data_IF_783232763965
#
_entry.id   IF_783232763965
#
_cell.length_a   1.000
_cell.length_b   1.000
_cell.length_c   1.000
_cell.angle_alpha   90.00
_cell.angle_beta   90.00
_cell.angle_gamma   90.00
#
_symmetry.space_group_name_H-M   'P 1'
#
loop_
_entity.id
_entity.type
_entity.pdbx_description
1 polymer ?
#
# COMPACT_ATOMS: atom_id res chain seq x y z
N UNK A 1 2.48 -3.38 -16.38
CA UNK A 1 2.71 -3.95 -14.83
C UNK A 1 2.59 -2.65 -14.16
N UNK A 2 1.46 -2.55 -12.88
CA UNK A 2 1.83 -1.28 -12.65
C UNK A 2 2.15 -1.56 -10.78
N UNK A 3 3.04 -1.30 -10.86
CA UNK A 3 4.30 -1.52 -9.94
C UNK A 3 3.86 -0.36 -9.02
N UNK A 4 3.43 0.67 -9.50
CA UNK A 4 3.22 2.06 -8.85
C UNK A 4 2.60 2.12 -7.66
N UNK A 5 1.71 1.03 -7.15
CA UNK A 5 1.29 1.07 -5.39
C UNK A 5 1.98 0.59 -4.47
N UNK A 6 2.83 -0.46 -5.03
CA UNK A 6 3.77 -0.96 -4.21
C UNK A 6 5.11 0.15 -3.56
N UNK A 7 5.32 0.23 -5.19
CA UNK A 7 6.91 1.34 -4.74
C UNK A 7 6.23 2.19 -4.07
N UNK A 8 5.04 3.01 -4.08
CA UNK A 8 4.60 4.74 -3.41
C UNK A 8 4.60 4.24 -2.06
N UNK A 9 4.02 2.93 -1.56
CA UNK A 9 3.89 2.60 -0.58
C UNK A 9 5.05 2.48 0.21
N UNK A 10 6.38 1.67 -0.54
CA UNK A 10 7.29 1.38 -0.35
C UNK A 10 8.51 2.68 0.19
N UNK A 11 7.99 3.60 -0.30
CA UNK A 11 9.06 5.16 -0.42
C UNK A 11 8.17 5.66 0.66
N UNK A 12 6.68 5.56 0.71
CA UNK A 12 6.27 6.42 1.53
C UNK A 12 6.74 6.10 3.32
N UNK A 13 6.58 4.30 3.34
CA UNK A 13 7.43 4.22 4.59
C UNK A 13 9.14 4.55 4.95
N UNK A 14 9.59 4.36 3.77
CA UNK A 14 10.93 5.26 3.55
C UNK A 14 11.24 6.62 4.44
N UNK A 15 9.97 7.32 4.44
CA UNK A 15 10.23 8.74 4.54
C UNK A 15 9.59 8.87 6.69
N UNK A 16 9.19 7.46 6.84
CA UNK A 16 8.54 7.25 7.97
C UNK A 16 7.10 7.66 8.19
N UNK A 17 6.47 7.32 6.91
CA UNK A 17 5.05 8.07 6.59
C UNK A 17 4.00 6.89 7.22
N UNK A 18 2.68 6.73 7.89
CA UNK A 18 2.01 5.51 7.66
C UNK A 18 0.68 6.25 6.91
N UNK A 19 0.38 4.85 6.22
CA UNK A 19 -0.78 5.29 5.13
C UNK A 19 -2.22 4.36 5.84
N UNK A 20 -2.86 5.55 5.49
CA UNK A 20 -4.28 5.17 6.30
C UNK A 20 -5.57 4.81 5.49
N UNK A 21 -5.40 6.05 4.52
CA UNK A 21 -6.35 5.01 3.19
C UNK A 21 -5.80 5.88 1.89
N UNK A 22 -5.60 4.49 0.67
CA UNK A 22 -5.13 4.50 -0.55
C UNK A 22 -6.44 4.30 -1.39
N UNK A 23 -6.37 5.17 -2.50
CA UNK A 23 -7.29 5.04 -3.71
C UNK A 23 -6.25 4.72 -5.18
N UNK A 24 -7.03 3.44 -5.60
CA UNK A 24 -6.36 3.25 -7.11
C UNK A 24 -7.38 3.59 -8.15
N UNK A 25 -7.25 4.74 -9.38
CA UNK A 25 -8.18 4.87 -10.12
C UNK A 25 -7.07 4.36 -11.44
N UNK A 26 -7.62 3.39 -12.10
CA UNK A 26 -6.47 2.85 -13.40
C UNK A 26 -7.75 3.54 -14.95
N UNK A 27 -7.60 4.14 -15.41
CA UNK A 27 -8.24 4.26 -16.49
C UNK A 27 -8.08 3.56 -17.80
N UNK A 28 -8.66 3.71 -18.44
CA UNK A 28 -8.61 2.44 -19.87
C UNK A 28 -7.75 2.69 -20.67
N UNK A 29 -6.53 4.16 -20.53
CA UNK A 29 -5.48 3.99 -21.66
C UNK A 29 -4.07 3.92 -20.51
N UNK A 30 -4.22 3.21 -19.29
CA UNK A 30 -3.02 2.66 -18.87
C UNK A 30 -2.14 3.48 -18.08
N UNK A 31 -3.32 4.51 -17.49
CA UNK A 31 -3.05 5.10 -16.66
C UNK A 31 -3.71 5.04 -15.49
N UNK A 32 -2.63 5.22 -14.33
CA UNK A 32 -3.30 4.82 -12.94
C UNK A 32 -2.91 6.19 -12.24
N UNK A 33 -3.76 7.09 -11.43
CA UNK A 33 -3.15 7.73 -10.38
C UNK A 33 -4.04 7.00 -8.87
N UNK A 34 -2.86 6.88 -8.31
CA UNK A 34 -2.92 6.81 -6.73
C UNK A 34 -2.96 8.25 -5.68
N UNK A 35 -4.31 7.95 -4.81
CA UNK A 35 -4.43 8.77 -3.61
C UNK A 35 -4.50 8.43 -2.36
N UNK A 36 -3.58 8.81 -1.76
CA UNK A 36 -2.81 8.43 -0.60
C UNK A 36 -3.16 9.48 0.74
N UNK A 37 -4.03 9.09 1.77
CA UNK A 37 -3.92 9.50 2.97
C UNK A 37 -2.66 9.10 3.77
N UNK A 38 -1.96 9.68 4.54
CA UNK A 38 -0.64 9.77 5.04
C UNK A 38 -1.12 10.79 5.95
N UNK A 39 -0.61 9.64 7.82
CA UNK A 39 0.22 10.61 8.63
C UNK A 39 1.91 10.49 9.02
N UNK A 40 1.87 11.11 9.82
CA UNK A 40 3.48 11.17 10.54
C UNK A 40 3.84 9.63 11.28
N UNK A 41 4.52 9.07 11.88
CA UNK A 41 4.68 7.81 12.93
C UNK A 41 4.46 7.93 13.80
N UNK A 42 3.58 9.38 14.46
CA UNK A 42 2.66 9.59 15.44
C UNK A 42 1.21 9.73 15.36
N UNK A 43 1.10 9.46 14.00
CA UNK A 43 -0.40 9.67 13.75
C UNK A 43 -1.29 11.03 13.41
N UNK A 44 -0.13 12.00 13.44
CA UNK A 44 -0.59 13.64 13.10
C UNK A 44 -0.43 13.98 12.19
N UNK A 45 -1.41 15.02 11.77
CA UNK A 45 -1.29 15.60 10.16
C UNK A 45 0.35 16.16 10.04
N UNK A 46 1.04 15.99 8.98
CA UNK A 46 2.14 16.88 8.50
C UNK A 46 1.84 17.91 8.37
N UNK A 47 1.89 19.16 8.50
CA UNK A 47 1.92 20.95 8.35
C UNK A 47 2.68 21.33 7.83
N UNK A 48 4.33 20.75 8.26
CA UNK A 48 5.19 21.58 7.86
C UNK A 48 5.26 21.70 6.57
N UNK A 49 5.87 22.76 6.08
CA UNK A 49 5.43 23.15 4.21
C UNK A 49 6.99 22.08 4.04
N UNK A 50 8.34 23.10 4.49
CA UNK A 50 9.41 22.39 4.49
C UNK A 50 9.32 20.77 4.08
N UNK A 51 8.92 20.15 5.05
CA UNK A 51 9.26 18.56 5.43
C UNK A 51 8.02 18.56 3.93
N UNK A 52 6.66 18.72 3.74
CA UNK A 52 5.98 18.63 2.54
C UNK A 52 6.74 18.08 1.24
N UNK A 53 7.54 19.32 1.04
CA UNK A 53 8.63 19.62 0.26
C UNK A 53 9.86 18.33 0.36
N UNK A 54 10.04 18.33 1.16
CA UNK A 54 11.24 16.93 1.06
C UNK A 54 10.40 15.85 0.79
N UNK A 55 9.28 15.26 1.37
CA UNK A 55 8.68 14.54 0.77
C UNK A 55 8.37 14.26 -0.87
N UNK A 56 7.68 15.45 -1.26
CA UNK A 56 7.44 15.17 -2.54
C UNK A 56 9.07 15.27 -3.43
N UNK A 57 10.07 16.03 -3.16
CA UNK A 57 11.08 15.60 -3.85
C UNK A 57 11.77 14.46 -3.93
N UNK A 58 11.53 13.63 -2.98
CA UNK A 58 12.10 11.83 -2.37
C UNK A 58 11.01 11.03 -3.46
N UNK A 59 9.98 11.49 -3.27
CA UNK A 59 8.56 10.87 -4.05
C UNK A 59 9.54 10.72 -5.48
N UNK A 60 9.16 12.20 -6.00
CA UNK A 60 9.43 12.44 -7.12
C UNK A 60 10.83 11.77 -7.61
N UNK A 61 11.83 11.69 -7.26
CA UNK A 61 13.20 11.33 -7.45
C UNK A 61 13.51 9.60 -6.96
N UNK A 62 12.39 9.23 -6.45
CA UNK A 62 12.33 7.37 -6.29
C UNK A 62 11.37 6.92 -7.22
N UNK A 63 10.55 7.86 -7.64
CA UNK A 63 9.26 7.25 -8.69
C UNK A 63 9.32 7.48 -10.29
N UNK A 64 10.56 7.94 -10.33
CA UNK A 64 10.63 8.71 -11.83
C UNK A 64 10.84 7.52 -12.77
N UNK A 65 11.21 6.65 -12.69
CA UNK A 65 11.94 5.62 -13.08
C UNK A 65 11.03 3.88 -13.06
N UNK A 66 9.92 3.22 -13.12
CA UNK A 66 9.00 2.28 -12.94
C UNK A 66 10.16 0.99 -13.15
N UNK A 67 11.06 1.10 -13.51
CA UNK A 67 11.89 0.21 -14.10
C UNK A 67 12.33 -0.29 -12.48
N UNK A 68 12.77 1.06 -11.65
CA UNK A 68 13.27 0.73 -9.97
C UNK A 68 12.48 0.46 -9.37
N UNK A 69 11.22 0.35 -9.66
CA UNK A 69 10.29 -0.09 -8.52
C UNK A 69 10.37 -1.48 -7.74
N UNK A 70 10.58 -2.29 -8.34
CA UNK A 70 11.33 -3.61 -7.93
C UNK A 70 12.32 -3.76 -6.65
N UNK A 71 13.21 -2.51 -6.70
CA UNK A 71 14.28 -2.08 -6.16
C UNK A 71 13.83 -1.53 -4.78
N UNK A 72 12.88 -0.41 -5.20
CA UNK A 72 11.95 0.45 -4.14
C UNK A 72 11.24 -0.45 -3.06
N UNK A 73 10.82 -1.21 -3.61
CA UNK A 73 9.87 -2.17 -2.66
C UNK A 73 10.86 -3.67 -1.91
N UNK A 74 11.81 -3.56 -2.33
CA UNK A 74 13.15 -4.56 -1.56
C UNK A 74 13.89 -4.02 -0.83
N UNK A 75 14.09 -2.44 -0.97
CA UNK A 75 14.75 -1.94 0.17
C UNK A 75 14.18 -1.53 1.61
N UNK A 76 14.85 -2.74 2.18
CA UNK A 76 14.64 -2.87 3.84
C UNK A 76 14.98 -1.78 4.63
N UNK A 77 13.44 -1.88 5.39
CA UNK A 77 13.73 -1.16 6.72
C UNK A 77 14.10 -1.98 7.58
N UNK A 78 15.22 -1.95 8.46
CA UNK A 78 15.92 -2.76 9.65
C UNK A 78 14.74 -3.36 10.46
N UNK A 79 14.83 -4.68 10.58
CA UNK A 79 13.67 -5.58 11.64
C UNK A 79 14.15 -5.18 13.09
N UNK A 80 13.49 -4.73 13.91
CA UNK A 80 13.34 -5.09 14.82
C UNK A 80 12.17 -6.22 15.09
N UNK A 81 12.30 -7.46 15.21
CA UNK A 81 12.13 -8.61 15.76
C UNK A 81 11.36 -8.21 17.26
N UNK A 82 10.23 -7.65 17.28
CA UNK A 82 9.23 -7.53 18.36
C UNK A 82 8.89 -9.49 18.28
N UNK A 83 8.83 -10.18 19.11
CA UNK A 83 8.18 -11.53 19.32
C UNK A 83 6.51 -11.09 18.88
N UNK A 84 6.12 -10.91 18.66
CA UNK A 84 5.06 -10.84 17.72
C UNK A 84 4.03 -12.11 18.26
N UNK A 85 3.06 -12.07 18.95
CA UNK A 85 2.29 -13.53 18.91
C UNK A 85 0.92 -13.30 17.97
N UNK A 86 0.77 -12.32 17.68
CA UNK A 86 -0.73 -12.56 16.36
C UNK A 86 -0.60 -13.22 15.30
N UNK A 87 -0.71 -14.80 14.99
CA UNK A 87 -1.11 -15.14 13.14
C UNK A 87 -1.17 -14.12 12.53
N UNK A 88 -1.38 -14.38 11.18
CA UNK A 88 -1.33 -13.66 10.33
C UNK A 88 -2.18 -14.35 9.38
N UNK A 89 -3.70 -13.83 9.52
CA UNK A 89 -4.99 -14.23 8.70
C UNK A 89 -5.37 -13.37 7.83
N UNK A 90 -5.98 -14.09 6.92
CA UNK A 90 -6.36 -13.32 5.64
C UNK A 90 -7.83 -14.08 5.36
N UNK A 91 -8.65 -13.54 4.96
CA UNK A 91 -9.77 -13.29 4.73
C UNK A 91 -10.46 -13.07 3.05
N UNK A 92 -10.81 -13.73 2.34
CA UNK A 92 -11.51 -13.25 1.12
C UNK A 92 -12.90 -13.72 1.06
N UNK A 93 -13.81 -12.16 0.25
CA UNK A 93 -15.13 -12.35 0.34
C UNK A 93 -15.10 -11.82 -1.21
N UNK A 94 -16.19 -12.32 -1.44
CA UNK A 94 -17.15 -11.77 -3.31
C UNK A 94 -18.16 -10.88 -2.45
N UNK A 95 -18.30 -9.42 -2.53
CA UNK A 95 -19.36 -8.89 -3.21
C UNK A 95 -20.07 -8.27 -4.08
N UNK A 96 -21.27 -8.95 -4.59
CA UNK A 96 -21.49 -8.88 -5.89
C UNK A 96 -22.49 -8.40 -5.70
N UNK A 97 -22.87 -7.27 -4.72
CA UNK A 97 -23.66 -6.03 -4.93
C UNK A 97 -22.91 -4.79 -5.25
N UNK A 98 -21.67 -5.21 -4.63
CA UNK A 98 -20.62 -3.53 -5.21
C UNK A 98 -19.93 -3.75 -6.40
N UNK A 99 -20.26 -4.97 -7.01
CA UNK A 99 -19.11 -5.82 -8.16
C UNK A 99 -17.77 -5.69 -7.63
N UNK A 100 -17.29 -6.79 -6.51
CA UNK A 100 -15.94 -6.14 -6.06
C UNK A 100 -15.59 -7.36 -5.25
N UNK A 101 -14.25 -7.94 -5.46
CA UNK A 101 -13.67 -8.76 -4.12
C UNK A 101 -12.64 -8.03 -3.19
N UNK A 102 -13.21 -8.29 -2.22
CA UNK A 102 -12.34 -7.79 -0.87
C UNK A 102 -11.51 -8.93 -0.19
N UNK A 103 -10.13 -8.43 0.46
CA UNK A 103 -9.51 -9.03 1.44
C UNK A 103 -9.08 -8.49 2.78
N UNK A 104 -9.53 -8.79 3.68
CA UNK A 104 -9.22 -8.39 4.97
C UNK A 104 -7.77 -9.32 5.37
N UNK A 105 -7.07 -8.28 5.71
CA UNK A 105 -5.66 -9.08 6.45
C UNK A 105 -5.70 -8.39 7.88
N UNK A 106 -5.69 -9.28 8.76
CA UNK A 106 -4.95 -9.53 9.90
C UNK A 106 -3.10 -9.77 9.95
N UNK A 107 -2.49 -9.01 10.49
CA UNK A 107 -1.09 -9.52 11.08
C UNK A 107 -0.69 -8.47 11.93
N UNK A 108 0.12 -9.05 12.75
CA UNK A 108 1.83 -7.86 13.02
C UNK A 108 1.84 -6.75 12.19
N UNK A 109 1.74 -5.78 12.58
CA UNK A 109 2.07 -4.38 12.15
C UNK A 109 3.62 -4.20 12.46
N UNK A 110 4.42 -4.36 11.33
CA UNK A 110 5.98 -4.32 10.93
C UNK A 110 6.26 -3.43 9.88
N UNK A 111 7.36 -2.92 10.01
CA UNK A 111 7.94 -2.04 8.28
C UNK A 111 8.23 -3.43 7.23
N UNK A 112 7.46 -2.67 6.37
CA UNK A 112 7.60 -3.42 5.15
C UNK A 112 6.49 -4.09 4.80
N UNK A 113 5.11 -4.44 5.67
CA UNK A 113 4.34 -5.29 5.14
C UNK A 113 3.15 -4.54 4.02
N UNK A 114 3.02 -3.14 4.02
CA UNK A 114 1.99 -2.47 3.01
C UNK A 114 2.38 -2.65 1.75
N UNK A 115 3.67 -2.73 1.76
CA UNK A 115 4.51 -2.41 0.74
C UNK A 115 4.82 -3.95 -0.08
N UNK A 116 5.11 -5.21 0.91
CA UNK A 116 5.16 -6.38 0.71
C UNK A 116 3.67 -7.09 0.00
N UNK A 117 2.89 -6.36 0.62
CA UNK A 117 1.05 -6.94 0.32
C UNK A 117 0.69 -6.36 -1.13
N UNK A 118 1.38 -5.34 -1.23
CA UNK A 118 1.37 -4.71 -3.12
C UNK A 118 2.04 -5.25 -3.59
N UNK A 119 2.99 -5.60 -3.20
CA UNK A 119 3.79 -6.57 -4.47
C UNK A 119 3.12 -8.09 -4.79
N UNK A 120 2.85 -8.34 -3.61
CA UNK A 120 2.17 -10.50 -3.56
C UNK A 120 0.86 -9.36 -4.72
N UNK A 121 -0.07 -8.44 -4.76
CA UNK A 121 -1.33 -8.29 -5.51
C UNK A 121 -0.81 -8.05 -6.83
N UNK A 122 0.84 -7.69 -6.83
CA UNK A 122 1.04 -7.89 -8.18
C UNK A 122 1.29 -8.82 -8.90
N UNK A 123 2.45 -9.70 -8.30
CA UNK A 123 2.80 -11.04 -8.35
C UNK A 123 1.68 -12.16 -8.85
N UNK A 124 0.25 -11.00 -8.25
CA UNK A 124 -0.81 -12.72 -8.81
C UNK A 124 -1.67 -11.89 -10.11
N UNK A 125 -1.05 -10.95 -10.37
CA UNK A 125 -1.82 -9.49 -11.78
C UNK A 125 -2.90 -9.29 -10.51
N UNK A 126 -3.29 -9.22 -9.55
CA UNK A 126 -4.41 -8.32 -8.95
C UNK A 126 -4.18 -7.29 -9.33
N UNK A 127 -5.31 -6.63 -9.50
CA UNK A 127 -5.94 -5.35 -9.37
C UNK A 127 -6.38 -4.83 -8.18
N UNK A 128 -5.83 -3.38 -7.45
CA UNK A 128 -6.60 -3.13 -6.08
C UNK A 128 -7.31 -1.48 -7.29
N UNK A 129 -8.21 -1.43 -6.32
CA UNK A 129 -9.04 0.19 -6.39
C UNK A 129 -8.98 0.62 -5.15
N UNK A 130 -9.36 0.39 -3.92
CA UNK A 130 -9.13 0.64 -2.82
C UNK A 130 -8.45 0.04 -1.56
N UNK A 131 -7.58 0.09 -1.08
CA UNK A 131 -7.07 0.01 0.26
C UNK A 131 -7.52 0.78 1.60
N UNK A 132 -7.74 -0.10 2.50
CA UNK A 132 -8.18 0.91 4.18
C UNK A 132 -6.81 0.25 4.48
N UNK A 133 -6.39 1.12 5.47
CA UNK A 133 -5.35 0.41 6.36
C UNK A 133 -5.31 0.57 8.15
N UNK A 134 -5.72 -0.26 8.65
CA UNK A 134 -5.75 0.43 10.03
C UNK A 134 -5.10 -0.14 10.86
N UNK A 135 -4.24 0.89 12.22
CA UNK A 135 -3.53 -0.43 12.76
C UNK A 135 -3.91 -0.31 14.26
N UNK A 136 -4.38 -1.50 14.92
CA UNK A 136 -4.79 -1.48 16.18
C UNK A 136 -3.67 -2.38 17.00
N UNK A 137 -2.81 -1.47 17.90
CA UNK A 137 -2.32 -1.44 18.65
C UNK A 137 -0.74 -2.39 18.34
N UNK A 138 -0.42 -3.66 18.31
CA UNK A 138 0.14 -4.57 17.85
C UNK A 138 0.26 -4.75 16.20
N UNK A 139 -0.82 -5.03 16.17
CA UNK A 139 -1.42 -5.87 14.64
C UNK A 139 -2.13 -4.76 13.52
N UNK A 140 -2.20 -4.79 12.53
CA UNK A 140 -3.22 -4.64 11.46
C UNK A 140 -4.18 -4.96 11.12
N UNK A 141 -4.93 -4.29 10.48
CA UNK A 141 -6.46 -5.11 9.89
C UNK A 141 -6.94 -4.10 8.90
N UNK A 142 -6.05 -4.12 7.98
CA UNK A 142 -6.14 -3.73 7.02
C UNK A 142 -7.31 -4.32 5.73
N UNK A 143 -7.81 -3.55 4.75
CA UNK A 143 -8.99 -4.26 3.75
C UNK A 143 -8.35 -3.61 2.63
N UNK A 144 -8.32 -4.38 1.33
CA UNK A 144 -8.08 -4.14 0.30
C UNK A 144 -9.45 -4.75 -0.55
N UNK A 145 -9.41 -4.03 -1.70
CA UNK A 145 -10.60 -4.13 -2.83
C UNK A 145 -10.61 -4.03 -4.14
N UNK A 146 -10.18 -4.77 -4.89
CA UNK A 146 -10.35 -5.15 -5.92
C UNK A 146 -11.76 -5.25 -6.90
N UNK A 147 -11.36 -4.67 -8.18
CA UNK A 147 -12.51 -4.50 -9.27
C UNK A 147 -13.06 -6.13 -9.23
N UNK A 148 -14.07 -6.21 -10.22
CA UNK A 148 -14.36 -7.56 -10.48
C UNK A 148 -13.37 -8.18 -11.67
N UNK A 149 -12.86 -9.63 -12.05
CA UNK A 149 -12.52 -10.21 -13.13
C UNK A 149 -12.87 -9.77 -14.08
N UNK A 150 -12.52 -8.67 -15.40
CA UNK A 150 -13.10 -9.04 -16.24
C UNK A 150 -12.92 -9.87 -17.52
N UNK A 151 -13.65 -10.55 -17.51
CA UNK A 151 -13.31 -12.06 -18.19
C UNK A 151 -12.97 -11.12 -19.78
N UNK A 152 -11.39 -11.37 -19.96
CA UNK A 152 -11.10 -11.31 -21.36
C UNK A 152 -12.42 -12.06 -22.22
N UNK A 153 -12.79 -11.20 -23.48
CA UNK A 153 -13.65 -11.54 -24.44
C UNK A 153 -12.70 -11.77 -25.62
#
# INVERSE_FOLDING_TARGET
MDDLFAATAAAMEQLGLSIHDARIATSHNDWTLNTFIVLDSHGQPIRDPAHIEEMRLHLVEELDDPDDYPDIVTRHTPRQLKHFKVPTEVLIEQDPANERTMLELTAPDRPGLLARVGRIFMEQDISLSAAKIATLGERVEDVFSSPPRQANH
#
